data_IF_728848562140
#
_entry.id   IF_728848562140
#
_cell.length_a   1.000
_cell.length_b   1.000
_cell.length_c   1.000
_cell.angle_alpha   90.00
_cell.angle_beta   90.00
_cell.angle_gamma   90.00
#
_symmetry.space_group_name_H-M   'P 1'
#
loop_
_entity.id
_entity.type
_entity.pdbx_description
1 polymer ?
#
# COMPACT_ATOMS: atom_id res chain seq x y z
N UNK A 1 50.78 0.96 -25.87
CA UNK A 1 51.24 0.82 -24.58
C UNK A 1 50.54 0.42 -23.99
N UNK A 2 49.63 -1.15 -23.19
CA UNK A 2 49.26 -1.96 -22.83
C UNK A 2 48.74 -1.81 -21.14
N UNK A 3 47.05 -2.76 -21.53
CA UNK A 3 46.44 -2.83 -20.21
C UNK A 3 46.71 -2.19 -18.73
N UNK A 4 45.17 -1.98 -18.63
CA UNK A 4 44.90 -1.75 -17.31
C UNK A 4 43.93 -2.89 -17.03
N UNK A 5 44.55 -4.36 -16.51
CA UNK A 5 43.84 -5.23 -16.11
C UNK A 5 43.74 -5.49 -14.67
N UNK A 6 43.49 -4.06 -14.07
CA UNK A 6 43.51 -4.38 -12.60
C UNK A 6 42.31 -4.48 -11.77
N UNK A 7 41.28 -3.98 -12.42
CA UNK A 7 40.10 -4.18 -11.10
C UNK A 7 39.52 -5.90 -11.53
N UNK A 8 39.20 -6.70 -12.12
CA UNK A 8 38.99 -7.93 -11.71
C UNK A 8 40.11 -8.66 -10.96
N UNK A 9 41.33 -8.49 -10.73
CA UNK A 9 42.32 -9.47 -9.73
C UNK A 9 41.81 -8.53 -8.46
N UNK A 10 40.94 -7.29 -7.76
CA UNK A 10 41.11 -7.02 -7.02
C UNK A 10 39.56 -7.82 -6.56
N UNK A 11 38.50 -7.69 -7.68
CA UNK A 11 37.37 -8.44 -7.15
C UNK A 11 37.49 -10.23 -6.90
N UNK A 12 38.52 -10.70 -7.74
CA UNK A 12 38.95 -11.81 -7.37
C UNK A 12 39.68 -12.27 -6.41
N UNK A 13 40.75 -11.45 -5.58
CA UNK A 13 40.91 -11.53 -4.39
C UNK A 13 39.73 -11.53 -3.30
N UNK A 14 38.96 -10.36 -3.25
CA UNK A 14 38.12 -10.65 -2.46
C UNK A 14 37.74 -11.25 -2.06
N UNK A 15 37.19 -12.11 -3.21
CA UNK A 15 36.52 -13.95 -3.20
C UNK A 15 36.99 -14.92 -2.97
N UNK A 16 38.53 -14.81 -3.16
CA UNK A 16 39.55 -15.69 -2.62
C UNK A 16 39.26 -15.75 -1.46
N UNK A 17 39.54 -14.33 -0.33
CA UNK A 17 39.66 -14.48 0.65
C UNK A 17 38.59 -14.50 1.89
N UNK A 18 37.05 -14.59 1.15
CA UNK A 18 36.02 -15.15 1.90
C UNK A 18 35.74 -16.53 1.83
N UNK A 19 36.16 -17.03 0.49
CA UNK A 19 36.21 -18.33 0.34
C UNK A 19 37.17 -19.13 1.15
N UNK A 20 38.63 -18.63 1.44
CA UNK A 20 39.39 -19.41 2.60
C UNK A 20 38.47 -19.31 3.83
N UNK A 21 37.67 -18.37 3.79
CA UNK A 21 37.05 -18.47 5.95
C UNK A 21 35.76 -19.37 5.59
N UNK A 22 35.13 -19.18 4.04
CA UNK A 22 33.94 -20.18 3.85
C UNK A 22 34.62 -22.11 3.96
N UNK A 23 35.69 -21.97 3.42
CA UNK A 23 36.15 -23.41 3.60
C UNK A 23 35.90 -24.36 5.00
N UNK A 24 35.95 -23.31 6.22
CA UNK A 24 36.10 -24.34 7.38
C UNK A 24 34.66 -24.62 7.57
N UNK A 25 33.23 -24.31 7.44
CA UNK A 25 32.12 -24.86 7.03
C UNK A 25 31.26 -25.08 6.07
N UNK A 26 31.27 -26.57 5.78
CA UNK A 26 30.72 -27.32 3.77
C UNK A 26 29.84 -25.89 3.26
N UNK A 27 30.80 -26.28 2.40
CA UNK A 27 29.70 -25.53 0.83
C UNK A 27 28.87 -26.02 0.96
N UNK A 28 27.50 -24.88 1.12
CA UNK A 28 25.75 -25.29 1.21
C UNK A 28 25.90 -24.93 -0.20
N UNK A 29 26.19 -24.78 -1.30
CA UNK A 29 25.70 -24.51 -2.29
C UNK A 29 27.04 -24.42 -3.59
N UNK A 30 27.93 -25.15 -4.32
CA UNK A 30 28.79 -25.43 -4.95
C UNK A 30 27.96 -24.64 -6.28
N UNK A 31 29.85 -24.48 -7.06
CA UNK A 31 29.65 -23.59 -7.92
C UNK A 31 28.49 -23.81 -9.04
N UNK A 32 27.78 -24.93 -8.96
CA UNK A 32 27.48 -25.27 -10.44
C UNK A 32 25.82 -24.80 -9.47
N UNK A 33 25.64 -24.96 -8.37
CA UNK A 33 23.76 -24.43 -7.57
C UNK A 33 23.83 -22.87 -7.43
N UNK A 34 25.51 -21.70 -7.47
CA UNK A 34 25.52 -20.80 -7.71
C UNK A 34 25.43 -20.48 -9.22
N UNK A 35 25.79 -21.02 -10.23
CA UNK A 35 25.37 -21.07 -11.46
C UNK A 35 23.94 -20.99 -11.66
N UNK A 36 23.35 -22.26 -11.05
CA UNK A 36 21.36 -22.37 -11.09
C UNK A 36 20.58 -21.36 -10.83
N UNK A 37 21.28 -20.67 -9.78
CA UNK A 37 20.88 -19.56 -8.51
C UNK A 37 21.02 -17.99 -9.53
N UNK A 38 22.04 -17.91 -10.16
CA UNK A 38 22.28 -16.87 -11.06
C UNK A 38 21.47 -17.14 -12.19
N UNK A 39 21.73 -18.19 -12.79
CA UNK A 39 20.73 -18.52 -14.02
C UNK A 39 19.11 -17.94 -13.41
N UNK A 40 18.27 -19.08 -12.07
CA UNK A 40 17.31 -18.56 -12.01
C UNK A 40 17.11 -17.05 -11.83
N UNK A 41 17.65 -16.27 -11.29
CA UNK A 41 17.82 -14.63 -11.04
C UNK A 41 17.98 -14.02 -12.61
N UNK A 42 18.20 -14.64 -13.52
CA UNK A 42 18.15 -14.24 -14.97
C UNK A 42 17.26 -14.84 -15.98
N UNK A 43 16.68 -15.78 -15.53
CA UNK A 43 15.28 -16.57 -16.14
C UNK A 43 14.48 -17.00 -15.31
N UNK A 44 13.04 -16.44 -15.13
CA UNK A 44 12.16 -16.19 -16.13
C UNK A 44 12.26 -15.09 -16.97
N UNK A 45 12.56 -14.49 -18.14
CA UNK A 45 11.99 -13.66 -18.84
C UNK A 45 10.48 -13.10 -18.19
N UNK A 46 10.43 -12.37 -17.58
CA UNK A 46 9.27 -11.88 -16.81
C UNK A 46 8.44 -10.93 -17.93
N UNK A 47 7.13 -11.79 -18.50
CA UNK A 47 6.78 -10.92 -19.64
C UNK A 47 5.72 -10.38 -19.02
N UNK A 48 5.82 -9.80 -18.12
CA UNK A 48 5.15 -8.85 -17.57
C UNK A 48 4.45 -8.11 -18.14
N UNK A 49 3.20 -6.82 -17.63
CA UNK A 49 2.89 -5.58 -18.30
C UNK A 49 4.36 -4.66 -18.08
N UNK A 50 4.24 -3.62 -18.82
CA UNK A 50 5.04 -2.45 -18.95
C UNK A 50 4.73 -1.29 -19.28
N UNK A 51 4.88 -0.33 -18.21
CA UNK A 51 4.66 0.70 -18.44
C UNK A 51 5.46 1.84 -18.76
N UNK A 52 5.05 3.07 -19.49
CA UNK A 52 5.85 4.71 -19.34
C UNK A 52 6.69 4.66 -18.59
N UNK A 53 7.96 5.10 -19.32
CA UNK A 53 9.01 5.47 -18.27
C UNK A 53 8.35 6.97 -18.12
N UNK A 54 8.43 7.53 -16.46
CA UNK A 54 8.00 8.83 -16.16
C UNK A 54 8.43 9.95 -16.95
N UNK A 55 7.47 10.77 -17.59
CA UNK A 55 7.98 11.62 -18.28
C UNK A 55 8.74 12.71 -17.55
N UNK A 56 9.71 13.24 -17.97
CA UNK A 56 10.45 14.60 -17.61
C UNK A 56 9.64 15.62 -17.49
N UNK A 57 9.73 16.33 -16.48
CA UNK A 57 9.02 17.91 -16.20
C UNK A 57 10.27 18.47 -15.82
N UNK A 58 10.03 19.76 -16.26
CA UNK A 58 10.82 21.05 -16.30
C UNK A 58 10.62 21.40 -15.24
N UNK A 59 11.65 21.77 -14.48
CA UNK A 59 11.27 22.38 -12.88
C UNK A 59 10.65 23.76 -12.69
N UNK A 60 10.11 24.30 -12.38
CA UNK A 60 9.60 25.98 -11.50
C UNK A 60 10.92 26.59 -11.95
N UNK A 61 10.53 27.85 -13.01
CA UNK A 61 11.69 28.26 -13.32
C UNK A 61 11.74 29.70 -12.20
N UNK A 62 10.44 30.01 -11.78
CA UNK A 62 10.03 30.96 -11.19
C UNK A 62 10.44 30.92 -9.21
N UNK A 63 10.49 30.20 -9.53
CA UNK A 63 10.41 29.44 -7.88
C UNK A 63 11.91 29.67 -7.63
N UNK A 64 12.61 31.48 -7.67
CA UNK A 64 13.82 32.11 -7.36
C UNK A 64 14.22 31.93 -5.92
N UNK A 65 13.54 31.80 -5.26
CA UNK A 65 14.19 31.88 -4.02
C UNK A 65 14.94 30.19 -3.17
N UNK A 66 15.86 30.27 -2.57
CA UNK A 66 17.00 29.16 -2.37
C UNK A 66 16.99 29.23 -0.95
N UNK A 67 16.91 27.91 -0.05
CA UNK A 67 17.13 27.62 1.46
C UNK A 67 17.80 25.78 1.01
N UNK A 68 19.11 25.87 1.55
CA UNK A 68 20.15 25.17 1.48
C UNK A 68 20.17 24.45 3.06
N UNK A 69 19.85 23.08 3.09
CA UNK A 69 19.81 22.11 4.19
C UNK A 69 21.89 22.26 4.48
N UNK A 70 21.99 22.85 5.58
CA UNK A 70 23.43 22.53 6.18
C UNK A 70 24.24 20.87 6.46
N UNK A 71 23.07 20.19 6.78
CA UNK A 71 22.92 19.16 7.39
C UNK A 71 22.84 17.72 6.67
N UNK A 72 22.31 17.86 5.55
CA UNK A 72 21.57 16.53 4.37
C UNK A 72 21.62 17.46 3.00
N UNK A 73 21.60 16.64 1.82
CA UNK A 73 21.50 17.24 0.83
C UNK A 73 20.19 17.58 0.05
N UNK A 74 19.64 18.67 0.41
CA UNK A 74 18.36 19.24 0.63
C UNK A 74 18.04 20.25 0.17
N UNK A 75 17.61 20.90 -0.47
CA UNK A 75 17.28 22.20 -0.89
C UNK A 75 15.50 22.67 -1.30
N UNK A 76 15.10 23.98 -0.46
CA UNK A 76 13.91 24.24 -0.60
C UNK A 76 14.07 25.13 -1.61
N UNK A 77 13.55 25.65 -2.68
CA UNK A 77 13.26 26.04 -3.30
C UNK A 77 11.40 27.03 -3.42
N UNK A 78 11.45 28.05 -3.78
CA UNK A 78 10.13 28.86 -3.88
C UNK A 78 9.97 30.45 -4.00
N UNK A 79 8.95 30.36 -4.78
CA UNK A 79 8.64 31.82 -5.84
C UNK A 79 8.93 32.77 -4.68
N UNK A 80 8.63 33.96 -5.40
CA UNK A 80 9.25 35.28 -4.48
C UNK A 80 8.29 36.10 -3.58
N UNK A 81 7.13 35.25 -3.68
CA UNK A 81 6.05 35.63 -3.09
C UNK A 81 5.78 34.81 -1.51
N UNK A 82 6.59 33.97 -1.27
CA UNK A 82 6.75 32.84 -0.20
C UNK A 82 7.66 33.23 1.02
N UNK A 83 7.37 33.84 2.35
CA UNK A 83 7.47 33.83 3.06
C UNK A 83 8.84 33.32 3.52
N UNK A 84 10.12 34.19 3.86
CA UNK A 84 11.08 33.00 4.20
C UNK A 84 10.81 32.28 5.85
N UNK A 85 10.31 32.92 6.32
CA UNK A 85 9.40 31.43 7.63
C UNK A 85 8.63 30.36 6.81
N UNK A 86 8.15 30.66 6.03
CA UNK A 86 7.34 28.97 5.73
C UNK A 86 8.46 28.34 4.72
N UNK A 87 9.70 29.05 4.46
CA UNK A 87 10.59 27.95 3.37
C UNK A 87 11.55 27.55 4.32
N UNK A 88 12.00 28.20 5.77
CA UNK A 88 12.16 27.66 6.77
C UNK A 88 11.46 26.09 7.79
N UNK A 89 10.42 26.81 8.01
CA UNK A 89 9.36 25.92 8.55
C UNK A 89 9.58 24.36 7.49
N UNK A 90 9.41 24.54 6.15
CA UNK A 90 9.80 23.58 4.97
C UNK A 90 10.82 23.16 4.76
N UNK A 91 12.02 23.54 5.32
CA UNK A 91 13.09 23.11 5.08
C UNK A 91 13.81 22.00 6.51
N UNK A 92 12.68 22.76 7.72
CA UNK A 92 13.21 21.84 9.40
C UNK A 92 11.99 20.59 8.98
N UNK A 93 11.28 21.01 8.14
CA UNK A 93 10.38 19.26 7.99
C UNK A 93 10.20 18.36 7.44
N UNK A 94 11.48 18.96 6.24
CA UNK A 94 12.23 18.15 4.86
C UNK A 94 13.30 17.49 5.53
N UNK A 95 14.44 18.26 6.76
CA UNK A 95 15.27 17.54 7.17
C UNK A 95 14.68 16.63 8.36
N UNK A 96 13.85 16.61 9.07
CA UNK A 96 13.11 16.05 9.96
C UNK A 96 12.61 14.46 9.09
N UNK A 97 11.86 14.30 8.06
CA UNK A 97 11.21 13.73 7.21
C UNK A 97 12.56 12.77 6.74
N UNK A 98 13.45 13.16 6.21
CA UNK A 98 14.49 12.57 5.74
C UNK A 98 15.11 11.73 7.13
N UNK A 99 15.57 12.55 8.09
CA UNK A 99 16.24 11.85 9.20
C UNK A 99 15.39 10.71 9.86
N UNK A 100 14.63 10.41 9.63
CA UNK A 100 13.22 9.74 10.33
C UNK A 100 13.43 8.62 9.24
N UNK A 101 13.12 8.68 7.78
CA UNK A 101 13.05 8.00 7.22
C UNK A 101 14.60 7.07 7.15
N UNK A 102 15.27 7.73 7.21
CA UNK A 102 16.82 7.21 7.12
C UNK A 102 16.90 5.76 8.19
N UNK A 103 16.21 6.65 9.98
CA UNK A 103 16.55 5.47 10.40
C UNK A 103 15.61 4.37 10.30
N UNK A 104 14.00 4.70 9.83
CA UNK A 104 13.32 3.71 9.30
C UNK A 104 14.39 2.78 8.08
N UNK A 105 15.49 3.11 7.87
CA UNK A 105 15.97 2.59 6.35
C UNK A 105 15.66 2.66 5.10
N UNK A 106 15.45 3.44 4.88
CA UNK A 106 14.61 4.19 3.55
C UNK A 106 15.68 4.76 2.83
N UNK A 107 15.83 4.77 1.70
CA UNK A 107 17.11 5.30 0.73
C UNK A 107 16.75 6.85 0.62
N UNK A 108 17.40 7.79 0.41
CA UNK A 108 17.46 8.89 0.36
C UNK A 108 17.19 8.63 -1.66
N UNK A 109 16.52 9.46 -2.34
CA UNK A 109 16.68 9.92 -3.86
C UNK A 109 17.80 9.71 -4.13
N UNK A 110 17.79 9.58 -5.08
CA UNK A 110 19.25 9.90 -6.01
C UNK A 110 19.56 11.27 -6.58
N UNK A 111 21.03 11.32 -6.31
CA UNK A 111 21.03 12.46 -7.12
C UNK A 111 20.82 12.90 -8.44
N UNK A 112 20.13 14.75 -8.61
CA UNK A 112 19.47 15.20 -9.92
C UNK A 112 20.43 15.53 -11.14
N UNK A 113 21.92 15.44 -10.83
CA UNK A 113 22.66 15.84 -11.14
C UNK A 113 23.14 17.31 -11.44
N UNK A 114 22.94 17.61 -10.53
CA UNK A 114 22.93 19.98 -10.07
C UNK A 114 21.59 20.38 -11.16
N UNK A 115 20.51 19.50 -11.38
CA UNK A 115 19.41 20.64 -12.20
C UNK A 115 18.68 20.91 -11.23
N UNK A 116 18.56 20.73 -9.90
CA UNK A 116 18.14 21.91 -8.80
C UNK A 116 19.50 23.28 -8.54
N UNK A 117 20.58 23.36 -9.19
CA UNK A 117 21.68 24.15 -9.01
C UNK A 117 22.46 23.39 -7.94
N UNK A 118 22.42 22.13 -7.28
CA UNK A 118 23.52 20.88 -6.20
C UNK A 118 22.67 19.45 -6.68
N UNK A 119 23.59 18.77 -5.80
CA UNK A 119 23.52 17.42 -5.96
C UNK A 119 22.43 17.21 -5.16
N UNK A 120 21.47 18.41 -4.64
CA UNK A 120 20.72 18.02 -3.22
C UNK A 120 19.28 17.24 -4.62
N UNK A 121 18.28 16.74 -3.31
CA UNK A 121 16.74 16.75 -3.43
C UNK A 121 16.33 18.05 -3.23
N UNK A 122 15.43 18.55 -4.67
CA UNK A 122 14.76 19.45 -4.27
C UNK A 122 13.06 19.92 -4.02
N UNK A 123 12.80 20.46 -3.26
CA UNK A 123 10.91 20.92 -2.69
C UNK A 123 11.23 22.23 -3.02
N UNK A 124 10.35 22.74 -4.09
CA UNK A 124 9.40 23.77 -4.94
C UNK A 124 8.11 23.73 -4.15
N UNK A 125 8.36 25.21 -3.74
CA UNK A 125 7.05 25.67 -2.62
C UNK A 125 6.64 26.68 -4.12
N UNK A 126 5.67 26.32 -4.78
CA UNK A 126 5.44 27.07 -6.12
C UNK A 126 3.54 26.90 -6.70
N UNK A 127 2.84 27.43 -7.06
CA UNK A 127 2.08 27.67 -7.96
C UNK A 127 2.25 27.40 -9.37
N UNK A 128 3.41 27.27 -10.05
CA UNK A 128 3.33 26.93 -11.08
C UNK A 128 3.59 25.40 -11.50
N UNK A 129 3.28 24.47 -10.48
CA UNK A 129 3.28 23.50 -11.02
C UNK A 129 2.51 22.91 -9.91
N UNK A 130 0.92 21.75 -10.17
CA UNK A 130 0.21 21.42 -9.09
C UNK A 130 1.63 20.32 -8.32
N UNK A 131 0.83 20.24 -6.73
CA UNK A 131 1.67 19.24 -5.86
C UNK A 131 1.17 17.73 -6.27
N UNK A 132 2.90 17.92 -6.33
CA UNK A 132 3.47 15.80 -6.57
C UNK A 132 4.66 15.68 -6.56
N UNK A 133 4.90 14.21 -6.55
CA UNK A 133 6.39 13.99 -7.51
C UNK A 133 6.30 14.07 -8.65
N UNK A 134 7.28 14.62 -8.89
CA UNK A 134 7.83 14.78 -10.40
C UNK A 134 9.44 14.15 -11.35
N UNK A 135 9.48 13.82 -11.97
CA UNK A 135 10.82 12.97 -12.74
C UNK A 135 11.72 13.88 -13.59
N UNK A 136 12.88 14.22 -13.10
CA UNK A 136 13.61 14.73 -13.91
C UNK A 136 14.19 14.05 -15.82
N UNK A 137 13.82 12.50 -15.93
CA UNK A 137 13.61 11.48 -16.74
C UNK A 137 14.71 10.39 -15.60
N UNK A 138 14.92 9.26 -16.29
CA UNK A 138 15.83 8.01 -16.30
C UNK A 138 16.83 8.08 -15.77
N UNK A 139 17.69 7.58 -14.76
CA UNK A 139 19.02 7.58 -14.26
C UNK A 139 19.91 6.34 -14.99
N UNK A 140 20.42 6.25 -16.15
CA UNK A 140 20.94 5.53 -16.45
C UNK A 140 22.18 4.73 -16.20
N UNK A 141 22.72 5.53 -15.17
CA UNK A 141 24.31 4.75 -14.84
C UNK A 141 23.62 4.01 -13.43
N UNK A 142 22.48 3.69 -12.61
CA UNK A 142 21.83 2.90 -11.80
C UNK A 142 21.46 1.16 -12.28
N UNK A 143 21.82 0.40 -11.29
CA UNK A 143 21.65 -1.03 -11.55
C UNK A 143 20.12 -1.25 -11.25
N UNK A 144 19.51 -0.67 -11.06
CA UNK A 144 17.93 -1.29 -10.71
C UNK A 144 18.01 0.16 -11.53
N UNK A 145 16.44 -0.10 -12.15
CA UNK A 145 15.71 0.71 -12.78
C UNK A 145 15.45 2.02 -11.98
N UNK A 146 15.91 3.22 -11.66
CA UNK A 146 16.12 4.34 -10.62
C UNK A 146 15.38 5.95 -11.91
N UNK A 147 14.94 6.64 -11.20
CA UNK A 147 14.53 8.08 -11.41
C UNK A 147 15.23 9.08 -11.24
N UNK A 148 15.11 10.49 -11.35
CA UNK A 148 16.08 11.92 -10.81
C UNK A 148 14.73 12.47 -10.60
N UNK A 149 14.18 13.10 -9.46
CA UNK A 149 13.20 13.35 -8.47
C UNK A 149 13.03 14.72 -8.21
N UNK A 150 12.05 15.53 -8.29
CA UNK A 150 11.89 16.84 -7.55
C UNK A 150 10.35 16.61 -6.46
N UNK A 151 9.94 17.34 -5.59
CA UNK A 151 8.82 17.41 -5.04
C UNK A 151 8.35 18.64 -5.28
N UNK A 152 7.25 18.99 -5.54
CA UNK A 152 6.32 20.48 -5.09
C UNK A 152 5.13 20.61 -4.46
N UNK A 153 5.19 21.19 -4.13
CA UNK A 153 4.22 21.72 -2.85
C UNK A 153 3.63 23.16 -2.78
N UNK A 154 2.19 23.34 -2.57
CA UNK A 154 1.39 24.18 -2.54
C UNK A 154 1.92 25.63 -1.78
N UNK A 155 2.29 26.86 -2.18
CA UNK A 155 2.66 27.75 -0.90
C UNK A 155 1.73 27.98 0.06
N UNK A 156 0.34 27.89 -0.57
CA UNK A 156 -1.00 28.09 0.81
C UNK A 156 -1.36 27.04 1.42
N UNK A 157 0.32 26.03 1.36
CA UNK A 157 -0.14 25.07 2.42
C UNK A 157 -0.22 25.68 4.06
N UNK A 158 -1.57 25.27 4.58
CA UNK A 158 -1.29 25.90 6.08
C UNK A 158 -0.21 25.64 7.54
N UNK A 159 0.03 26.09 7.91
CA UNK A 159 1.45 26.11 8.82
C UNK A 159 1.06 24.79 10.04
N UNK A 160 0.22 24.48 10.00
CA UNK A 160 -0.15 22.90 10.81
C UNK A 160 0.32 22.05 10.22
N UNK A 161 -0.05 22.15 8.73
CA UNK A 161 -0.05 20.85 7.58
C UNK A 161 1.10 20.17 6.96
N UNK A 162 2.00 21.73 7.18
CA UNK A 162 3.29 21.70 6.42
C UNK A 162 4.19 20.92 6.60
N UNK A 163 4.72 19.97 8.03
CA UNK A 163 5.17 19.03 8.19
C UNK A 163 4.50 17.76 7.71
N UNK A 164 3.35 17.77 7.58
CA UNK A 164 2.85 16.25 6.95
C UNK A 164 3.07 16.24 5.14
N UNK A 165 2.25 17.50 4.71
CA UNK A 165 2.54 17.47 3.42
C UNK A 165 3.94 17.63 2.87
N UNK A 166 4.85 18.20 3.36
CA UNK A 166 6.48 17.91 3.05
C UNK A 166 6.42 17.03 3.58
N UNK A 167 6.42 15.69 4.13
CA UNK A 167 6.91 14.21 4.34
C UNK A 167 6.19 13.41 3.51
N UNK A 168 4.70 13.80 3.10
CA UNK A 168 4.18 12.88 2.04
C UNK A 168 5.03 13.51 0.30
N UNK A 169 5.20 14.68 0.49
CA UNK A 169 5.51 15.13 -0.65
C UNK A 169 6.98 14.63 -1.13
N UNK A 170 8.05 14.71 0.00
CA UNK A 170 9.11 13.87 -0.12
C UNK A 170 9.50 12.50 -0.51
N UNK A 171 8.37 11.47 0.69
CA UNK A 171 8.46 10.32 0.62
C UNK A 171 7.91 9.69 -0.92
N UNK A 172 6.79 10.47 -1.81
CA UNK A 172 6.19 9.87 -3.42
C UNK A 172 7.83 10.45 -3.64
N UNK A 173 8.32 11.29 -3.98
CA UNK A 173 9.70 11.71 -4.54
C UNK A 173 10.48 10.43 -4.21
N UNK A 174 10.85 10.37 -3.08
CA UNK A 174 11.90 8.99 -2.93
C UNK A 174 11.16 7.39 -3.36
N UNK A 175 9.65 7.10 -3.00
CA UNK A 175 9.87 5.95 -3.67
C UNK A 175 9.04 5.83 -5.31
N UNK A 176 9.19 6.87 -5.92
CA UNK A 176 9.32 7.54 -7.63
C UNK A 176 10.75 7.52 -7.94
N UNK A 177 11.52 7.64 -6.99
CA UNK A 177 12.68 7.57 -7.46
C UNK A 177 13.58 6.03 -7.03
N UNK A 178 12.89 5.30 -6.25
CA UNK A 178 13.61 3.79 -5.65
C UNK A 178 12.68 3.21 -6.82
N UNK A 179 11.58 3.00 -7.30
CA UNK A 179 11.06 2.03 -8.44
C UNK A 179 10.00 3.44 -9.83
N UNK A 180 10.33 3.74 -10.61
CA UNK A 180 9.75 4.41 -11.24
C UNK A 180 8.48 3.85 -12.20
N UNK A 181 8.82 2.73 -12.02
CA UNK A 181 7.50 1.57 -12.71
C UNK A 181 6.60 1.24 -11.98
N UNK A 182 6.71 1.41 -10.38
CA UNK A 182 5.56 1.17 -9.63
C UNK A 182 4.21 1.92 -9.98
N UNK A 183 2.85 2.00 -10.08
CA UNK A 183 2.22 2.49 -9.89
C UNK A 183 1.98 3.89 -9.26
N UNK A 184 1.05 5.03 -9.55
CA UNK A 184 1.24 6.09 -8.63
C UNK A 184 0.46 5.68 -7.44
N UNK A 185 -0.73 4.82 -7.45
CA UNK A 185 -1.55 4.89 -6.57
C UNK A 185 -0.85 4.22 -5.21
N UNK A 186 -0.49 3.41 -5.60
CA UNK A 186 1.19 2.55 -4.52
C UNK A 186 2.12 3.58 -4.26
N UNK A 187 2.31 4.46 -4.41
CA UNK A 187 3.74 5.63 -4.14
C UNK A 187 2.47 6.25 -3.07
N UNK A 188 1.29 6.65 -3.45
CA UNK A 188 0.06 7.63 -2.72
C UNK A 188 -0.01 7.12 -1.31
N UNK A 189 -0.27 5.32 -1.73
CA UNK A 189 -0.29 4.95 -0.81
C UNK A 189 0.46 4.65 0.53
N UNK A 190 1.68 4.65 0.19
CA UNK A 190 3.09 3.97 0.53
C UNK A 190 3.77 5.04 1.56
N UNK A 191 3.46 6.71 0.86
CA UNK A 191 4.03 7.91 1.36
C UNK A 191 3.05 8.14 2.37
N UNK A 192 1.33 8.44 2.14
CA UNK A 192 0.70 9.05 3.28
C UNK A 192 0.62 7.65 4.51
N UNK A 193 0.80 6.29 4.15
CA UNK A 193 1.26 5.41 5.41
C UNK A 193 2.87 6.38 6.01
N UNK A 194 3.62 6.32 5.42
CA UNK A 194 4.75 7.31 5.56
C UNK A 194 4.64 8.07 6.60
N UNK A 195 3.84 9.06 5.98
CA UNK A 195 3.38 10.56 6.91
C UNK A 195 2.37 10.13 8.08
N UNK A 196 1.57 9.03 8.09
CA UNK A 196 1.53 8.82 9.54
C UNK A 196 2.12 8.07 10.67
N UNK A 197 3.51 7.13 10.10
CA UNK A 197 3.86 6.61 10.99
C UNK A 197 4.69 7.60 11.88
N UNK A 198 5.59 8.80 11.07
CA UNK A 198 6.32 10.10 11.49
C UNK A 198 5.05 11.21 11.99
N UNK A 199 4.45 11.67 11.74
CA UNK A 199 3.28 12.85 12.21
C UNK A 199 2.43 12.45 12.78
N UNK A 200 1.77 11.35 12.47
CA UNK A 200 0.32 10.70 12.89
C UNK A 200 -0.71 10.88 12.12
N UNK A 201 -0.69 11.81 10.60
CA UNK A 201 -1.76 11.87 10.17
C UNK A 201 -1.56 11.00 8.60
N UNK A 202 -2.24 10.66 7.79
CA UNK A 202 -2.14 10.11 6.61
C UNK A 202 -2.28 10.67 5.63
N UNK A 203 -1.07 11.42 5.63
CA UNK A 203 -0.19 12.06 3.87
C UNK A 203 -0.70 13.65 4.14
N UNK A 204 -0.94 14.06 3.56
CA UNK A 204 -1.23 15.96 3.04
C UNK A 204 -2.77 16.22 3.51
N UNK A 205 -3.50 15.51 2.68
CA UNK A 205 -4.58 15.57 2.63
C UNK A 205 -5.16 14.29 3.30
N UNK A 206 -5.73 14.67 4.57
CA UNK A 206 -5.79 13.72 5.72
C UNK A 206 -6.86 12.71 6.20
N UNK A 207 -8.08 13.21 4.72
CA UNK A 207 -9.09 12.71 4.31
C UNK A 207 -9.11 11.48 3.90
N UNK A 208 -8.05 10.92 3.18
CA UNK A 208 -8.37 9.83 1.81
C UNK A 208 -8.10 8.96 2.61
N UNK A 209 -8.26 8.53 3.72
CA UNK A 209 -8.55 6.90 4.81
C UNK A 209 -9.63 7.36 5.43
N UNK A 210 -10.16 8.84 5.84
CA UNK A 210 -11.48 8.26 6.16
C UNK A 210 -12.82 7.92 4.91
N UNK A 211 -12.09 8.83 3.64
CA UNK A 211 -12.82 8.77 2.55
C UNK A 211 -13.24 7.04 2.15
N UNK A 212 -11.50 6.48 2.26
CA UNK A 212 -11.79 5.05 2.15
C UNK A 212 -12.78 4.22 3.12
N UNK A 213 -12.64 4.80 4.28
CA UNK A 213 -13.75 4.39 5.07
C UNK A 213 -15.19 4.31 4.60
N UNK A 214 -15.51 5.67 4.33
CA UNK A 214 -16.96 6.21 3.63
C UNK A 214 -17.31 5.36 2.11
N UNK A 215 -16.37 4.89 1.33
CA UNK A 215 -16.57 4.16 0.20
C UNK A 215 -15.68 2.76 0.19
N UNK A 216 -16.45 2.15 1.06
CA UNK A 216 -15.81 0.80 1.48
C UNK A 216 -15.66 -0.52 0.46
N UNK A 217 -17.04 -0.47 -1.30
CA UNK A 217 -16.85 -0.74 -2.45
C UNK A 217 -16.04 -0.74 -3.44
N UNK A 218 -14.99 0.33 -2.84
CA UNK A 218 -13.42 0.19 -3.41
C UNK A 218 -12.64 -0.35 -3.14
N UNK A 219 -11.41 -0.36 -4.55
CA UNK A 219 -10.24 -1.42 -4.31
C UNK A 219 -9.29 -0.32 -3.30
N UNK A 220 -8.19 -1.04 -2.67
CA UNK A 220 -7.25 -0.55 -1.71
C UNK A 220 -6.23 0.14 -2.20
N UNK A 221 -5.60 0.18 -3.51
CA UNK A 221 -4.81 0.74 -4.36
C UNK A 221 -5.61 1.05 -5.71
N UNK A 222 -5.28 0.59 -6.69
CA UNK A 222 -6.29 0.52 -7.94
C UNK A 222 -7.62 1.75 -7.82
N UNK A 223 -7.58 2.92 -7.81
CA UNK A 223 -8.93 2.86 -7.59
C UNK A 223 -9.18 3.17 -6.38
N UNK A 224 -8.75 3.49 -5.57
CA UNK A 224 -8.90 3.85 -3.61
C UNK A 224 -9.17 5.45 -3.79
N UNK A 225 -9.64 5.47 -2.21
CA UNK A 225 -9.34 7.29 -2.36
C UNK A 225 -8.09 8.27 -2.08
N UNK A 226 -8.73 9.50 -2.88
CA UNK A 226 -7.38 10.33 -2.62
C UNK A 226 -6.34 10.12 -3.76
N UNK A 227 -6.95 9.08 -5.31
CA UNK A 227 -5.57 9.16 -6.17
C UNK A 227 -4.87 7.83 -5.28
N UNK A 228 -5.41 6.90 -5.00
CA UNK A 228 -4.59 5.90 -4.19
C UNK A 228 -4.35 6.11 -2.45
N UNK A 229 -3.92 7.13 -1.99
CA UNK A 229 -3.61 7.79 -0.75
C UNK A 229 -4.74 6.93 0.22
N UNK A 230 -5.79 6.33 0.06
CA UNK A 230 -6.48 5.45 0.72
C UNK A 230 -6.03 4.03 1.05
N UNK A 231 -5.05 3.65 0.19
CA UNK A 231 -4.78 2.54 0.53
C UNK A 231 -3.29 2.49 1.92
N UNK A 232 -3.09 3.74 2.35
CA UNK A 232 -2.12 3.74 3.33
C UNK A 232 -3.22 2.73 4.76
N UNK A 233 -4.51 2.59 4.64
CA UNK A 233 -5.00 2.06 5.66
C UNK A 233 -4.50 0.08 5.47
N UNK A 234 -4.12 -0.23 4.05
CA UNK A 234 -3.51 -1.23 3.96
C UNK A 234 -2.52 -1.56 4.22
N UNK A 235 -1.43 -0.70 4.29
CA UNK A 235 -0.15 -0.52 4.50
C UNK A 235 0.05 -0.87 5.80
N UNK A 236 -0.85 -0.05 6.78
CA UNK A 236 -0.51 0.19 8.04
C UNK A 236 -0.72 -1.33 8.65
N UNK A 237 -2.34 -1.83 8.20
CA UNK A 237 -2.70 -3.34 8.97
C UNK A 237 -1.31 -4.37 8.12
N UNK A 238 -0.32 -4.20 7.02
CA UNK A 238 0.41 -5.24 6.93
C UNK A 238 1.82 -4.76 7.87
N UNK A 239 1.87 -3.55 7.87
CA UNK A 239 3.02 -3.47 8.85
C UNK A 239 2.89 -3.88 10.26
N UNK A 240 1.42 -2.95 11.19
CA UNK A 240 1.15 -4.04 12.49
C UNK A 240 1.29 -5.15 12.67
N UNK A 241 0.94 -6.33 11.73
CA UNK A 241 0.52 -7.40 11.47
C UNK A 241 1.96 -8.61 11.42
N UNK A 242 2.26 -7.85 10.23
CA UNK A 242 3.89 -8.74 10.00
C UNK A 242 5.02 -7.84 10.13
N UNK A 243 5.17 -6.58 10.80
CA UNK A 243 6.77 -6.32 11.37
C UNK A 243 7.30 -6.58 12.59
N UNK A 244 8.00 -6.66 12.67
CA UNK A 244 8.82 -7.00 14.33
C UNK A 244 9.85 -5.59 14.52
N UNK A 245 9.77 -5.34 13.24
CA UNK A 245 10.46 -3.38 13.91
C UNK A 245 9.57 -2.57 13.00
N UNK A 246 9.02 -1.70 13.28
CA UNK A 246 8.37 -0.59 12.22
C UNK A 246 8.74 -0.27 11.31
N UNK A 247 8.09 -0.71 10.17
CA UNK A 247 7.54 -0.12 8.98
C UNK A 247 8.82 -0.92 8.19
N UNK A 248 9.52 -1.99 8.40
CA UNK A 248 10.57 -2.60 7.77
C UNK A 248 9.80 -3.90 7.14
N UNK A 249 8.52 -4.54 6.97
CA UNK A 249 8.03 -4.87 6.11
C UNK A 249 7.59 -4.60 4.51
N UNK A 250 6.70 -2.95 4.62
CA UNK A 250 6.45 -2.37 3.60
C UNK A 250 7.87 -1.90 2.70
N UNK A 251 9.04 -1.55 3.74
CA UNK A 251 10.07 -1.04 3.24
C UNK A 251 11.14 -2.82 2.22
N UNK A 252 10.76 -3.82 2.80
CA UNK A 252 11.60 -4.45 2.29
C UNK A 252 10.36 -5.52 1.16
N UNK A 253 9.23 -5.41 1.37
CA UNK A 253 8.23 -5.58 -0.11
C UNK A 253 8.49 -4.55 -1.11
N UNK A 254 8.72 -3.30 -0.69
CA UNK A 254 9.24 -2.56 -2.01
C UNK A 254 10.56 -2.52 -2.82
N UNK A 255 11.45 -3.12 -1.88
CA UNK A 255 12.71 -3.74 -2.20
C UNK A 255 12.77 -5.28 -3.23
N UNK A 256 11.57 -5.94 -2.47
CA UNK A 256 10.95 -6.73 -3.63
C UNK A 256 10.81 -6.26 -4.81
N UNK A 257 9.79 -5.31 -5.05
CA UNK A 257 9.54 -5.01 -5.97
C UNK A 257 10.57 -4.23 -7.23
N UNK A 258 11.32 -3.17 -6.42
CA UNK A 258 12.34 -2.73 -7.35
C UNK A 258 12.76 -3.47 -8.42
N UNK A 259 13.24 -3.24 -9.44
CA UNK A 259 13.41 -3.94 -10.66
C UNK A 259 14.31 -3.47 -11.65
N UNK A 260 15.28 -4.17 -12.66
CA UNK A 260 16.01 -3.61 -14.18
C UNK A 260 15.57 -3.73 -14.88
N UNK A 261 15.18 -2.77 -15.68
CA UNK A 261 14.72 -3.19 -16.87
C UNK A 261 15.73 -3.13 -18.38
N UNK A 262 16.36 -4.43 -18.99
CA UNK A 262 17.38 -4.53 -19.62
C UNK A 262 16.77 -4.40 -21.41
N UNK A 263 15.60 -4.44 -21.78
CA UNK A 263 15.58 -4.56 -22.97
C UNK A 263 14.15 -4.09 -23.52
N UNK A 264 13.69 -3.58 -24.11
CA UNK A 264 12.46 -3.49 -25.32
C UNK A 264 12.25 -1.78 -24.75
N UNK A 265 10.56 -1.30 -25.00
CA UNK A 265 10.43 -0.19 -24.89
C UNK A 265 9.58 0.24 -23.13
N UNK A 266 9.61 1.14 -22.61
CA UNK A 266 8.43 0.41 -21.08
C UNK A 266 9.67 0.55 -20.31
N UNK A 267 9.24 0.39 -18.68
CA UNK A 267 9.65 0.21 -17.76
C UNK A 267 8.98 -1.18 -17.67
N UNK A 268 9.68 -2.41 -16.81
CA UNK A 268 8.67 -3.84 -16.35
C UNK A 268 7.95 -2.77 -15.49
N UNK A 269 7.09 -3.58 -15.05
CA UNK A 269 5.82 -3.10 -13.76
C UNK A 269 5.64 -4.63 -12.82
N UNK A 270 5.94 -6.02 -13.39
CA UNK A 270 5.58 -7.29 -12.53
C UNK A 270 7.31 -7.84 -12.30
N UNK A 271 7.58 -8.04 -11.32
CA UNK A 271 7.07 -7.72 -9.87
C UNK A 271 6.41 -6.56 -9.65
N UNK A 272 5.63 -6.01 -9.39
CA UNK A 272 4.44 -4.95 -9.01
C UNK A 272 4.73 -5.26 -7.23
N UNK A 273 3.72 -3.77 -6.64
CA UNK A 273 3.79 -4.32 -5.13
C UNK A 273 2.90 -4.85 -5.10
N UNK A 274 1.71 -5.48 -5.48
CA UNK A 274 0.89 -6.44 -5.14
C UNK A 274 1.26 -8.04 -4.82
N UNK A 275 2.65 -8.10 -6.31
CA UNK A 275 2.94 -9.62 -6.64
C UNK A 275 4.16 -9.58 -5.80
N UNK A 276 4.86 -8.63 -5.11
CA UNK A 276 6.23 -8.40 -4.08
C UNK A 276 4.80 -8.69 -2.27
N UNK A 277 3.95 -8.33 -2.44
CA UNK A 277 2.81 -8.50 -1.27
C UNK A 277 2.49 -9.70 -0.81
N UNK A 278 2.38 -10.00 -1.76
CA UNK A 278 1.65 -12.00 -2.32
C UNK A 278 2.84 -12.82 -1.17
N UNK A 279 3.96 -12.27 -2.33
CA UNK A 279 5.01 -13.54 -2.31
C UNK A 279 5.47 -12.91 -0.64
N UNK A 280 6.14 -12.24 -0.08
CA UNK A 280 6.30 -11.43 1.29
C UNK A 280 5.22 -12.36 2.26
N UNK A 281 3.99 -12.16 2.31
CA UNK A 281 3.02 -12.82 3.09
C UNK A 281 3.09 -14.26 2.80
N UNK A 282 3.29 -15.17 1.82
CA UNK A 282 3.29 -16.54 1.79
C UNK A 282 4.20 -16.66 2.46
N UNK A 283 5.67 -16.30 2.48
CA UNK A 283 6.76 -16.52 3.23
C UNK A 283 6.89 -16.40 4.95
N UNK A 284 6.11 -15.06 5.05
CA UNK A 284 5.68 -15.28 6.74
C UNK A 284 4.90 -16.71 6.76
N UNK A 285 4.31 -17.23 6.23
CA UNK A 285 3.56 -18.27 6.68
C UNK A 285 1.87 -18.06 6.60
N UNK A 286 1.45 -17.08 6.06
CA UNK A 286 -0.19 -16.29 5.84
C UNK A 286 -0.63 -16.43 5.08
N UNK A 287 -1.57 -16.22 3.93
CA UNK A 287 -2.31 -15.69 2.90
C UNK A 287 -3.03 -14.28 3.07
N UNK A 288 -2.49 -14.19 1.65
CA UNK A 288 -3.05 -12.73 0.85
C UNK A 288 -4.29 -12.55 1.25
N UNK A 289 -4.99 -13.16 0.97
CA UNK A 289 -6.76 -13.09 0.82
C UNK A 289 -7.29 -13.66 1.94
N UNK A 290 -6.68 -14.09 2.96
CA UNK A 290 -6.98 -14.01 4.60
C UNK A 290 -7.09 -12.37 5.18
N UNK A 291 -5.47 -11.89 4.68
CA UNK A 291 -5.14 -11.09 5.31
C UNK A 291 -6.17 -9.74 4.94
N UNK A 292 -6.96 -9.64 3.80
CA UNK A 292 -8.08 -8.88 3.10
C UNK A 292 -9.16 -8.70 3.69
N UNK A 293 -9.88 -10.02 3.50
CA UNK A 293 -10.71 -10.42 4.74
C UNK A 293 -10.82 -9.93 5.87
N UNK A 294 -9.58 -9.97 6.79
CA UNK A 294 -9.27 -9.81 8.26
C UNK A 294 -9.69 -7.93 8.24
N UNK A 295 -8.73 -7.31 7.37
CA UNK A 295 -8.78 -5.98 7.22
C UNK A 295 -10.76 -5.30 6.93
N UNK A 296 -11.17 -6.18 5.80
CA UNK A 296 -12.31 -5.81 5.77
C UNK A 296 -13.31 -6.10 7.16
N UNK A 297 -13.41 -7.08 7.71
CA UNK A 297 -13.85 -7.54 9.17
C UNK A 297 -13.21 -6.17 9.97
N UNK A 298 -11.82 -5.91 10.42
CA UNK A 298 -11.78 -4.88 11.67
C UNK A 298 -11.98 -3.46 11.10
N UNK A 299 -11.93 -3.21 9.65
CA UNK A 299 -12.58 -1.82 9.10
C UNK A 299 -14.38 -1.15 9.80
N UNK A 300 -15.19 -2.38 10.45
CA UNK A 300 -16.21 -2.38 10.65
C UNK A 300 -15.91 -1.75 12.31
N UNK A 301 -14.89 -2.31 13.05
CA UNK A 301 -15.16 -2.20 14.56
C UNK A 301 -15.18 -0.40 14.44
N UNK A 302 -14.46 0.35 13.58
CA UNK A 302 -13.82 1.58 13.51
C UNK A 302 -14.99 2.15 13.91
N UNK A 303 -14.45 3.53 15.60
CA UNK A 303 -15.98 4.05 15.89
C UNK A 303 -17.12 3.59 16.71
N UNK A 304 -16.85 1.49 16.57
CA UNK A 304 -17.62 1.21 17.07
C UNK A 304 -18.16 0.40 18.17
N UNK A 305 -16.53 0.00 18.39
CA UNK A 305 -16.50 -1.03 19.56
C UNK A 305 -14.70 0.15 20.05
N UNK A 306 -14.78 -0.40 21.10
CA UNK A 306 -13.16 -0.60 21.45
C UNK A 306 -12.42 -0.95 20.90
N UNK A 307 -11.18 -0.72 19.72
CA UNK A 307 -10.29 -1.44 19.14
C UNK A 307 -9.06 -1.95 19.71
N UNK A 308 -9.12 -3.21 19.92
CA UNK A 308 -8.14 -3.69 20.74
C UNK A 308 -6.89 -3.85 19.48
N UNK A 309 -7.17 -3.43 18.18
CA UNK A 309 -6.24 -3.60 16.89
C UNK A 309 -5.95 -1.78 16.66
N UNK A 310 -4.51 -1.78 16.62
CA UNK A 310 -3.92 -0.38 16.24
C UNK A 310 -4.24 0.32 15.31
N UNK A 311 -4.54 -0.70 14.29
CA UNK A 311 -5.16 0.33 12.74
C UNK A 311 -6.45 1.18 13.08
N UNK A 312 -7.21 0.17 13.65
CA UNK A 312 -8.42 0.24 13.75
C UNK A 312 -8.72 1.72 15.06
N UNK A 313 -7.61 1.18 15.97
CA UNK A 313 -7.61 2.50 16.72
C UNK A 313 -6.82 3.77 16.44
N UNK A 314 -5.83 3.63 15.41
CA UNK A 314 -5.74 4.75 14.69
C UNK A 314 -6.45 6.10 14.16
N UNK A 315 -7.61 5.29 13.61
CA UNK A 315 -8.72 6.39 13.01
C UNK A 315 -9.59 7.11 13.75
N UNK A 316 -9.88 7.96 13.85
CA UNK A 316 -11.00 8.55 13.76
C UNK A 316 -12.44 8.46 14.25
N UNK A 317 -12.96 8.10 14.89
CA UNK A 317 -14.65 7.51 16.04
C UNK A 317 -15.64 7.64 14.62
N UNK A 318 -15.66 8.93 13.55
CA UNK A 318 -16.06 9.12 12.71
C UNK A 318 -15.98 8.68 11.28
N UNK A 319 -14.87 8.04 11.44
CA UNK A 319 -14.29 7.08 10.29
C UNK A 319 -15.00 6.16 10.18
N UNK A 320 -16.15 5.79 10.37
CA UNK A 320 -17.30 4.50 10.11
C UNK A 320 -17.37 3.80 8.45
N UNK A 321 -17.38 2.55 8.39
CA UNK A 321 -17.66 1.97 7.00
C UNK A 321 -19.17 1.89 7.14
N UNK A 322 -19.93 2.65 6.42
CA UNK A 322 -21.00 2.50 6.20
C UNK A 322 -22.16 1.00 5.90
N UNK A 323 -23.00 1.49 6.21
CA UNK A 323 -23.69 -0.02 6.24
C UNK A 323 -24.44 -0.04 5.06
N UNK A 324 -23.94 -1.22 4.21
CA UNK A 324 -24.38 -1.15 3.12
C UNK A 324 -25.85 -1.70 3.22
N UNK A 325 -26.36 -2.78 3.90
CA UNK A 325 -28.18 -3.14 4.03
C UNK A 325 -28.13 -3.64 5.35
N UNK A 326 -29.52 -3.37 5.44
CA UNK A 326 -30.27 -3.83 6.95
C UNK A 326 -31.37 -5.28 6.86
N UNK A 327 -31.27 -6.20 7.34
CA UNK A 327 -32.27 -7.68 7.14
C UNK A 327 -33.19 -7.29 8.36
N UNK A 328 -34.96 -7.38 7.62
CA UNK A 328 -35.33 -6.75 8.15
C UNK A 328 -36.40 -7.94 9.07
N UNK A 329 -36.41 -8.87 8.33
CA UNK A 329 -37.12 -10.51 8.35
C UNK A 329 -36.36 -11.48 7.91
N UNK A 330 -36.55 -12.88 7.72
CA UNK A 330 -36.32 -14.10 7.41
C UNK A 330 -37.51 -14.85 6.82
N UNK A 331 -37.18 -15.51 5.66
CA UNK A 331 -36.38 -15.17 4.99
C UNK A 331 -36.19 -13.79 4.24
N UNK A 332 -34.94 -13.27 4.08
CA UNK A 332 -34.33 -12.38 2.86
C UNK A 332 -33.04 -12.83 2.18
N UNK A 333 -33.67 -11.56 0.95
CA UNK A 333 -32.78 -11.28 0.47
C UNK A 333 -32.53 -10.32 -0.03
N UNK A 334 -31.08 -9.85 0.21
CA UNK A 334 -30.20 -8.96 0.06
C UNK A 334 -29.36 -8.56 -0.93
N UNK A 335 -29.48 -7.58 -2.06
CA UNK A 335 -28.49 -7.49 -3.06
C UNK A 335 -27.99 -6.34 -2.98
N UNK A 336 -26.77 -5.96 -3.33
CA UNK A 336 -25.91 -5.29 -2.78
C UNK A 336 -26.24 -3.88 -4.06
N UNK A 337 -26.72 -2.15 -3.23
CA UNK A 337 -26.60 -1.41 -3.98
C UNK A 337 -25.31 -0.91 -4.77
N UNK A 338 -24.41 -1.01 -4.15
CA UNK A 338 -23.27 -0.43 -5.62
C UNK A 338 -22.14 -2.15 -5.57
N UNK A 339 -22.10 -2.35 -6.20
CA UNK A 339 -20.72 -3.12 -7.06
C UNK A 339 -19.64 -3.09 -6.15
N UNK A 340 -18.79 -4.08 -6.12
CA UNK A 340 -17.73 -4.45 -5.66
C UNK A 340 -16.61 -4.40 -6.23
N UNK A 341 -15.57 -3.46 -6.51
CA UNK A 341 -14.25 -3.57 -7.30
C UNK A 341 -13.47 -4.52 -6.24
N UNK A 342 -12.88 -4.86 -6.95
CA UNK A 342 -11.20 -5.41 -6.57
C UNK A 342 -10.69 -5.43 -5.38
N UNK A 343 -10.79 -6.28 -4.30
CA UNK A 343 -11.02 -6.09 -2.68
C UNK A 343 -11.44 -5.04 -2.31
N UNK A 344 -12.68 -4.79 -2.90
CA UNK A 344 -13.88 -3.66 -1.96
C UNK A 344 -15.06 -4.90 -1.29
N UNK A 345 -15.60 -3.89 -0.48
CA UNK A 345 -16.31 -5.06 0.89
C UNK A 345 -17.68 -4.14 0.70
N UNK A 346 -18.67 -5.02 1.88
CA UNK A 346 -19.70 -4.17 1.64
C UNK A 346 -20.52 -4.94 3.30
N UNK A 347 -21.09 -4.71 4.12
CA UNK A 347 -21.65 -4.67 5.49
C UNK A 347 -23.00 -4.94 5.57
N UNK A 348 -23.32 -5.69 5.87
CA UNK A 348 -25.37 -6.12 5.96
C UNK A 348 -25.60 -6.64 7.38
N UNK A 349 -26.06 -5.98 7.87
CA UNK A 349 -26.63 -6.00 9.64
C UNK A 349 -27.86 -6.75 9.95
N UNK A 350 -28.03 -7.48 10.55
CA UNK A 350 -29.48 -7.86 11.13
C UNK A 350 -29.11 -8.23 12.54
N UNK A 351 -30.64 -7.33 12.85
CA UNK A 351 -30.73 -7.18 14.76
C UNK A 351 -31.27 -8.54 15.17
N UNK A 352 -31.23 -8.60 16.39
CA UNK A 352 -31.92 -9.92 17.08
C UNK A 352 -33.01 -10.14 16.99
N UNK A 353 -33.97 -9.00 16.62
CA UNK A 353 -35.41 -9.06 16.76
C UNK A 353 -35.58 -10.22 15.64
N UNK A 354 -34.86 -10.18 14.09
CA UNK A 354 -35.04 -10.93 13.30
C UNK A 354 -34.98 -11.95 13.12
N UNK A 355 -34.31 -12.66 14.02
CA UNK A 355 -34.38 -14.60 14.20
C UNK A 355 -35.24 -14.87 14.84
N UNK A 356 -35.98 -13.81 15.68
CA UNK A 356 -36.53 -13.96 16.51
C UNK A 356 -36.83 -15.25 17.46
N UNK A 357 -35.25 -15.40 18.43
CA UNK A 357 -35.54 -16.83 19.00
C UNK A 357 -34.66 -18.12 18.36
N UNK A 358 -34.42 -18.00 17.00
CA UNK A 358 -33.91 -19.32 16.26
C UNK A 358 -32.34 -19.07 16.55
N UNK A 359 -31.80 -20.25 16.97
CA UNK A 359 -30.31 -20.44 17.11
C UNK A 359 -29.53 -20.92 16.12
N UNK A 360 -30.33 -21.27 15.10
CA UNK A 360 -29.60 -21.33 13.40
C UNK A 360 -29.98 -20.73 12.78
N UNK A 361 -29.15 -20.18 12.12
CA UNK A 361 -29.38 -19.53 10.69
C UNK A 361 -28.32 -20.28 9.54
N UNK A 362 -29.07 -20.19 8.82
CA UNK A 362 -28.46 -20.25 7.35
C UNK A 362 -28.22 -19.37 6.49
N UNK A 363 -26.95 -18.89 6.13
CA UNK A 363 -26.84 -17.60 4.97
C UNK A 363 -26.17 -18.23 3.71
N UNK A 364 -26.55 -17.80 2.48
CA UNK A 364 -25.53 -17.99 1.46
C UNK A 364 -25.21 -16.74 0.77
N UNK A 365 -24.16 -16.87 0.41
CA UNK A 365 -23.50 -15.59 -0.82
C UNK A 365 -23.63 -16.33 -2.03
N UNK A 366 -24.32 -15.77 -3.24
CA UNK A 366 -24.39 -15.80 -4.53
C UNK A 366 -23.61 -14.83 -5.41
N UNK A 367 -22.12 -14.77 -5.55
CA UNK A 367 -22.00 -13.76 -6.44
C UNK A 367 -21.69 -13.75 -7.85
N UNK A 368 -20.97 -13.21 -9.01
CA UNK A 368 -20.75 -13.45 -9.85
C UNK A 368 -19.73 -14.58 -10.64
N UNK A 369 -20.03 -15.57 -11.67
CA UNK A 369 -19.33 -16.42 -11.82
C UNK A 369 -17.60 -16.18 -12.32
N UNK A 370 -16.94 -16.82 -11.82
CA UNK A 370 -15.51 -16.29 -12.11
C UNK A 370 -14.74 -15.42 -11.30
N UNK A 371 -15.04 -15.43 -10.28
CA UNK A 371 -14.33 -14.32 -8.82
C UNK A 371 -14.22 -14.87 -7.20
N UNK A 372 -13.94 -14.48 -6.94
CA UNK A 372 -13.24 -15.71 -5.74
C UNK A 372 -14.70 -14.41 -4.17
N UNK A 373 -14.81 -15.10 -3.52
CA UNK A 373 -15.64 -14.50 -2.62
C UNK A 373 -14.80 -14.66 -1.33
N UNK A 374 -14.51 -13.57 -0.47
CA UNK A 374 -14.96 -13.97 0.99
C UNK A 374 -16.47 -13.45 1.44
N UNK A 375 -16.96 -14.14 2.42
CA UNK A 375 -17.65 -14.21 3.16
C UNK A 375 -17.73 -14.52 4.28
N UNK A 376 -17.92 -13.97 5.71
CA UNK A 376 -17.98 -13.62 7.24
C UNK A 376 -19.17 -13.67 7.78
N UNK A 377 -19.27 -14.22 9.04
CA UNK A 377 -20.75 -13.55 9.69
C UNK A 377 -19.92 -13.79 11.15
N UNK A 378 -20.20 -12.10 11.78
CA UNK A 378 -19.72 -11.97 12.64
C UNK A 378 -20.83 -11.06 13.74
N UNK A 379 -20.53 -11.91 15.21
CA UNK A 379 -21.96 -12.51 15.90
C UNK A 379 -21.13 -11.11 17.12
N UNK A 380 -22.07 -10.22 17.45
CA UNK A 380 -21.59 -9.19 18.43
C UNK A 380 -22.88 -8.81 19.48
N UNK A 381 -22.57 -8.68 20.59
CA UNK A 381 -22.86 -8.61 21.73
C UNK A 381 -23.97 -7.06 21.75
N UNK A 382 -24.25 -7.06 23.43
CA UNK A 382 -25.20 -5.35 23.47
C UNK A 382 -23.87 -4.21 23.38
N UNK A 383 -22.91 -4.36 23.23
CA UNK A 383 -22.13 -3.21 23.37
C UNK A 383 -20.90 -3.21 21.74
N UNK A 384 -21.25 -3.93 21.13
CA UNK A 384 -20.90 -4.44 19.65
C UNK A 384 -19.77 -4.93 19.78
N UNK A 385 -19.38 -5.76 20.76
CA UNK A 385 -17.94 -6.80 20.61
C UNK A 385 -18.40 -7.56 20.16
N UNK A 386 -17.24 -8.20 19.29
CA UNK A 386 -17.05 -9.52 18.39
C UNK A 386 -17.36 -10.61 19.73
N UNK A 387 -18.36 -11.24 19.65
CA UNK A 387 -18.36 -12.44 20.44
C UNK A 387 -17.48 -13.72 19.61
N UNK A 388 -18.07 -13.77 18.69
CA UNK A 388 -17.93 -15.07 17.32
C UNK A 388 -17.62 -14.14 15.53
N UNK A 389 -17.07 -15.31 14.96
CA UNK A 389 -16.89 -14.72 13.40
C UNK A 389 -16.49 -16.51 13.22
N UNK A 390 -17.34 -16.28 11.85
CA UNK A 390 -17.38 -17.79 11.05
C UNK A 390 -17.38 -17.21 9.70
N UNK A 391 -16.22 -17.91 9.05
CA UNK A 391 -16.34 -17.21 7.79
C UNK A 391 -16.25 -18.58 6.75
N UNK A 392 -16.26 -18.78 5.42
CA UNK A 392 -16.50 -19.33 4.47
C UNK A 392 -15.22 -19.93 3.79
N UNK A 393 -14.77 -20.83 3.44
CA UNK A 393 -13.36 -21.10 2.99
C UNK A 393 -13.42 -20.05 1.66
N UNK A 394 -12.27 -19.85 1.12
CA UNK A 394 -11.99 -19.19 0.43
C UNK A 394 -11.49 -20.39 -0.63
N UNK A 395 -12.31 -21.12 -1.11
CA UNK A 395 -12.41 -22.43 -2.32
C UNK A 395 -12.67 -21.89 -3.85
N UNK A 396 -11.62 -21.69 -4.51
CA UNK A 396 -11.66 -21.35 -5.82
C UNK A 396 -12.42 -20.14 -6.16
N UNK A 397 -12.12 -19.89 -7.62
CA UNK A 397 -13.35 -19.11 -8.20
C UNK A 397 -14.70 -19.31 -8.44
N UNK A 398 -15.31 -19.84 -7.22
CA UNK A 398 -16.50 -20.25 -6.66
C UNK A 398 -17.91 -19.27 -6.57
N UNK A 399 -18.52 -18.97 -7.43
CA UNK A 399 -20.07 -17.62 -7.10
C UNK A 399 -20.38 -17.84 -5.52
N UNK A 400 -20.39 -19.09 -5.58
CA UNK A 400 -21.20 -19.16 -3.96
C UNK A 400 -20.39 -19.82 -2.61
N UNK A 401 -20.53 -18.83 -1.60
CA UNK A 401 -20.72 -19.56 -0.07
C UNK A 401 -21.65 -19.70 0.87
N UNK A 402 -21.16 -20.88 1.78
CA UNK A 402 -22.29 -21.42 2.51
C UNK A 402 -21.78 -20.98 4.04
N UNK A 403 -22.83 -20.33 4.74
CA UNK A 403 -22.27 -20.35 6.36
C UNK A 403 -23.20 -20.98 7.25
N UNK A 404 -23.32 -22.04 8.13
CA UNK A 404 -24.15 -22.22 9.17
C UNK A 404 -23.89 -21.58 10.09
N UNK A 405 -24.94 -21.07 10.49
CA UNK A 405 -24.30 -19.96 11.79
C UNK A 405 -25.03 -20.37 13.11
N UNK A 406 -24.48 -21.20 14.43
CA UNK A 406 -24.96 -21.12 15.34
C UNK A 406 -24.80 -19.68 16.24
N UNK A 407 -26.02 -19.43 16.53
CA UNK A 407 -26.39 -18.26 17.11
C UNK A 407 -25.71 -18.04 19.00
N UNK A 408 -24.95 -17.59 19.57
CA UNK A 408 -24.98 -17.20 20.77
C UNK A 408 -25.61 -16.89 21.12
N UNK A 409 -25.93 -17.10 22.50
CA UNK A 409 -27.30 -16.31 23.47
C UNK A 409 -26.90 -14.87 23.94
N UNK A 410 -25.31 -15.20 23.66
CA UNK A 410 -25.02 -13.22 23.82
C UNK A 410 -25.38 -12.44 22.89
N UNK A 411 -25.37 -12.80 21.51
CA UNK A 411 -25.50 -11.99 20.23
C UNK A 411 -26.93 -11.38 20.35
N UNK A 412 -26.78 -10.11 19.86
CA UNK A 412 -27.64 -8.71 19.87
C UNK A 412 -27.42 -8.34 18.45
N UNK A 413 -26.40 -8.58 17.51
CA UNK A 413 -26.69 -8.24 15.90
C UNK A 413 -25.44 -9.57 15.17
N UNK A 414 -26.13 -9.55 14.25
CA UNK A 414 -25.07 -10.16 13.37
C UNK A 414 -24.61 -9.13 12.04
N UNK A 415 -23.61 -9.12 11.81
CA UNK A 415 -22.85 -7.96 10.55
C UNK A 415 -22.08 -9.22 9.70
N UNK A 416 -22.71 -9.16 8.34
CA UNK A 416 -22.08 -9.98 7.47
C UNK A 416 -21.09 -8.88 6.80
N UNK A 417 -20.34 -9.56 6.26
CA UNK A 417 -19.04 -8.68 5.22
C UNK A 417 -18.76 -9.59 4.12
N UNK A 418 -19.10 -9.04 2.96
CA UNK A 418 -18.75 -9.89 1.94
C UNK A 418 -18.09 -8.86 1.06
N UNK A 419 -16.77 -9.30 0.54
CA UNK A 419 -15.55 -9.24 0.03
C UNK A 419 -15.45 -9.60 -1.18
N UNK A 420 -15.25 -8.58 -2.17
CA UNK A 420 -14.61 -9.04 -3.84
C UNK A 420 -13.31 -9.63 -3.59
N UNK A 421 -12.82 -10.77 -3.39
CA UNK A 421 -11.17 -11.59 -3.77
C UNK A 421 -10.77 -11.37 -4.89
N UNK A 422 -11.42 -11.06 -5.61
CA UNK A 422 -10.69 -10.94 -7.00
C UNK A 422 -10.79 -12.94 -7.89
N UNK A 423 -9.73 -12.46 -9.15
CA UNK A 423 -9.59 -14.04 -9.67
C UNK A 423 -8.11 -13.74 -9.64
N UNK A 424 -8.08 -12.67 -9.54
CA UNK A 424 -6.53 -12.06 -9.97
C UNK A 424 -6.07 -10.67 -9.06
N UNK A 425 -4.33 -10.50 -8.90
CA UNK A 425 -4.17 -9.04 -7.90
C UNK A 425 -4.90 -8.09 -9.12
N UNK A 426 -4.80 -7.02 -8.66
CA UNK A 426 -5.53 -5.99 -9.29
C UNK A 426 -4.52 -5.62 -9.91
N UNK A 427 -4.38 -5.07 -11.32
CA UNK A 427 -3.19 -3.92 -11.47
C UNK A 427 -3.64 -2.37 -11.22
N UNK A 428 -2.76 -1.99 -10.76
CA UNK A 428 -2.64 -0.58 -9.87
C UNK A 428 -2.62 0.47 -10.97
N UNK A 429 -2.04 0.23 -12.42
CA UNK A 429 -1.68 1.04 -13.71
C UNK A 429 -2.94 1.14 -14.62
N UNK A 430 -3.68 -0.36 -14.38
CA UNK A 430 -5.04 -0.82 -15.66
C UNK A 430 -6.02 -0.82 -14.77
N UNK A 431 -7.08 -0.09 -14.10
CA UNK A 431 -7.61 0.32 -12.98
C UNK A 431 -8.87 -1.12 -13.91
N UNK A 432 -9.13 -2.32 -12.72
CA UNK A 432 -10.15 -2.98 -12.90
C UNK A 432 -11.65 -2.62 -13.22
N UNK A 433 -11.55 -2.83 -14.40
CA UNK A 433 -13.00 -3.07 -14.62
C UNK A 433 -13.79 -3.43 -13.87
N UNK A 434 -13.55 -4.44 -13.37
CA UNK A 434 -14.37 -5.93 -12.71
C UNK A 434 -15.14 -5.43 -11.52
N UNK A 435 -16.21 -4.41 -11.48
CA UNK A 435 -17.08 -4.20 -10.35
C UNK A 435 -17.99 -5.23 -10.81
N UNK A 436 -17.71 -5.96 -9.31
CA UNK A 436 -18.89 -7.34 -9.04
C UNK A 436 -20.30 -7.26 -8.43
N UNK A 437 -21.59 -7.61 -9.02
CA UNK A 437 -22.36 -7.79 -7.60
C UNK A 437 -22.61 -8.97 -7.44
N UNK A 438 -23.38 -9.11 -6.04
CA UNK A 438 -23.68 -10.54 -5.02
C UNK A 438 -25.34 -10.03 -4.62
N UNK A 439 -25.61 -11.31 -4.50
CA UNK A 439 -26.49 -12.10 -3.40
C UNK A 439 -26.53 -12.50 -1.91
N UNK A 440 -27.05 -11.94 -0.78
CA UNK A 440 -26.74 -12.70 0.22
C UNK A 440 -28.32 -13.31 0.43
N UNK A 441 -28.35 -14.38 0.92
CA UNK A 441 -29.48 -14.97 1.34
C UNK A 441 -29.51 -15.38 2.48
N UNK A 442 -30.93 -15.19 3.63
CA UNK A 442 -30.39 -15.60 4.85
C UNK A 442 -31.93 -16.16 5.22
N UNK A 443 -31.88 -17.46 5.99
CA UNK A 443 -33.00 -18.15 6.14
C UNK A 443 -32.47 -18.97 8.05
N UNK A 444 -33.78 -19.22 8.34
CA UNK A 444 -33.68 -20.17 9.73
C UNK A 444 -33.74 -21.46 8.86
N UNK A 445 -32.64 -22.33 10.04
CA UNK A 445 -32.19 -23.59 9.90
C UNK A 445 -33.65 -24.52 10.37
N UNK A 446 -34.31 -24.14 11.52
CA UNK A 446 -35.17 -25.08 12.57
C UNK A 446 -36.24 -25.30 11.68
N UNK A 447 -36.21 -25.43 10.22
CA UNK A 447 -37.48 -26.10 9.45
C UNK A 447 -37.15 -27.22 8.38
#
# INVERSE_FOLDING_TARGET
MPWVKSNLVCIALTIALQTQTAQAQGDPLGADGMAEAIVSMISPVWTGPRTPAPNRVQRPSEASLVVRSPYALLTVHADPSVTRQTMQLAMAALEHARARLDTMGWPAPISDGDLGGGPDVDLYLTSALPPDAYSDGMAWWTYLDRASTFAVLDPATPTELLDACVTAAYAEALLMSMDPAEARAWRRATAAWLTWELTGRFGCDGDAVTRQQAEPFRSWVGGAAGDGAGGALWLAYLSARHDAVPGRFVRDVWGLASQRTWEGTGLRADPDLWSAIESAVERSGDRLLDNVEELAVLRWFVGRADPSDAVAAALDSDAKAPISGQMKRLPTRVIAHQPLESFGSAYVVMDGAVWNGSTRLRAWLQGEYGVRWSFAAVQLDDRGNEIRRIAAPHTGPTPRAYLPIEIDHATRRLVFVVTNLSNELPDSDEPDMSERSFELIVDRSDY
#
